data_IF_039827304066
#
_entry.id   IF_039827304066
#
_cell.length_a   1.000
_cell.length_b   1.000
_cell.length_c   1.000
_cell.angle_alpha   90.00
_cell.angle_beta   90.00
_cell.angle_gamma   90.00
#
_symmetry.space_group_name_H-M   'P 1'
#
loop_
_entity.id
_entity.type
_entity.pdbx_description
1 polymer ?
#
# COMPACT_ATOMS: atom_id res chain seq x y z
N UNK A 1 4.13 -12.51 7.17
CA UNK A 1 3.72 -11.36 7.55
C UNK A 1 3.76 -11.33 8.91
N UNK A 2 3.77 -10.67 9.46
CA UNK A 2 3.37 -10.50 11.64
C UNK A 2 2.39 -10.21 11.94
N UNK A 3 1.36 -10.55 12.04
CA UNK A 3 -0.13 -9.95 12.04
C UNK A 3 0.14 -10.16 14.11
N UNK A 4 0.03 -8.65 14.66
CA UNK A 4 -0.67 -8.82 16.05
C UNK A 4 -1.85 -9.65 16.64
N UNK A 5 -2.08 -9.76 17.83
CA UNK A 5 -3.78 -10.47 18.12
C UNK A 5 -4.68 -9.72 17.57
N UNK A 6 -4.74 -8.64 17.36
CA UNK A 6 -6.03 -7.61 16.98
C UNK A 6 -6.06 -8.24 15.15
N UNK A 7 -4.80 -7.70 14.37
CA UNK A 7 -4.70 -8.37 13.12
C UNK A 7 -4.82 -9.43 12.32
N UNK A 8 -4.71 -10.70 13.85
CA UNK A 8 -5.07 -11.62 13.79
C UNK A 8 -6.37 -12.42 13.52
N UNK A 9 -6.97 -11.62 14.47
CA UNK A 9 -8.50 -11.64 14.87
C UNK A 9 -9.65 -11.33 13.56
N UNK A 10 -9.22 -9.69 13.55
CA UNK A 10 -9.82 -9.13 12.20
C UNK A 10 -9.37 -10.27 11.26
N UNK A 11 -8.40 -10.57 10.39
CA UNK A 11 -8.30 -11.50 9.30
C UNK A 11 -8.85 -12.75 9.56
N UNK A 12 -9.50 -12.93 10.36
CA UNK A 12 -10.64 -14.58 10.50
C UNK A 12 -11.81 -13.97 10.45
N UNK A 13 -12.21 -12.35 10.56
CA UNK A 13 -13.29 -12.00 10.45
C UNK A 13 -14.27 -12.10 9.19
N UNK A 14 -15.68 -12.29 9.20
CA UNK A 14 -16.36 -11.86 8.03
C UNK A 14 -15.79 -10.86 7.49
N UNK A 15 -16.24 -10.62 5.95
CA UNK A 15 -16.40 -9.40 4.73
C UNK A 15 -16.54 -8.34 5.69
N UNK A 16 -18.33 -8.15 6.28
CA UNK A 16 -18.73 -7.10 6.81
C UNK A 16 -17.28 -6.15 7.73
N UNK A 17 -17.07 -6.89 8.67
CA UNK A 17 -15.96 -6.95 9.50
C UNK A 17 -14.76 -6.56 9.12
N UNK A 18 -14.09 -6.92 7.91
CA UNK A 18 -12.92 -6.59 7.58
C UNK A 18 -13.06 -5.50 6.64
N UNK A 19 -13.83 -4.99 6.13
CA UNK A 19 -14.28 -4.01 5.07
C UNK A 19 -14.72 -2.68 6.42
N UNK A 20 -14.90 -2.94 7.29
CA UNK A 20 -14.77 -2.04 8.57
C UNK A 20 -13.96 -1.35 9.17
N UNK A 21 -12.93 -2.01 9.22
CA UNK A 21 -11.98 -2.62 9.68
C UNK A 21 -10.28 -1.60 8.52
N UNK A 22 -10.82 -1.94 7.52
CA UNK A 22 -10.32 -1.45 5.98
C UNK A 22 -10.74 -0.07 5.88
N UNK A 23 -11.57 0.27 6.18
CA UNK A 23 -12.11 2.03 5.71
C UNK A 23 -11.84 2.44 7.35
N UNK A 24 -11.63 1.51 8.08
CA UNK A 24 -11.25 2.71 9.42
C UNK A 24 -9.57 2.82 9.32
N UNK A 25 -8.90 2.03 8.39
CA UNK A 25 -6.95 2.32 8.55
C UNK A 25 -6.90 2.92 7.21
N UNK A 26 -7.64 3.43 5.78
CA UNK A 26 -7.96 4.07 5.03
C UNK A 26 -8.47 5.66 5.60
N UNK A 27 -9.20 5.86 6.11
CA UNK A 27 -9.44 7.12 6.69
C UNK A 27 -8.95 7.46 8.01
N UNK A 28 -7.76 6.49 8.96
CA UNK A 28 -6.96 6.98 9.99
C UNK A 28 -7.82 7.47 10.72
N UNK A 29 -8.61 6.70 10.92
CA UNK A 29 -9.49 6.40 11.95
C UNK A 29 -9.15 4.82 13.12
N UNK A 30 -8.01 4.63 12.39
CA UNK A 30 -7.22 3.42 13.18
C UNK A 30 -5.79 3.32 12.59
N UNK A 31 -4.75 2.37 13.37
CA UNK A 31 -3.09 2.81 12.86
C UNK A 31 -3.01 0.91 12.77
N UNK A 32 -2.02 1.01 11.55
CA UNK A 32 -1.56 -0.10 10.69
C UNK A 32 -1.11 -0.64 11.98
N UNK A 33 -0.33 -0.49 12.73
CA UNK A 33 0.57 -0.96 13.47
C UNK A 33 -0.26 -1.67 14.75
N UNK A 34 -1.38 -1.43 14.91
CA UNK A 34 -2.66 -2.01 15.82
C UNK A 34 -2.94 -3.68 15.09
N UNK A 35 -2.70 -3.36 13.71
CA UNK A 35 -2.72 -5.15 12.85
C UNK A 35 -1.66 -5.57 12.59
N UNK A 36 -0.70 -4.83 12.18
CA UNK A 36 0.61 -5.83 11.27
C UNK A 36 1.45 -4.86 12.19
N UNK A 37 2.81 -5.86 12.71
CA UNK A 37 3.89 -5.65 13.17
C UNK A 37 4.86 -5.43 12.09
N UNK A 38 6.29 -4.83 12.80
CA UNK A 38 7.24 -4.79 12.27
C UNK A 38 7.15 -3.48 11.13
N UNK A 39 6.26 -2.85 10.93
CA UNK A 39 6.76 -1.51 10.12
C UNK A 39 7.02 -1.87 8.33
N UNK A 40 6.71 -2.68 8.06
CA UNK A 40 6.81 -3.02 6.93
C UNK A 40 5.94 -2.67 5.60
N UNK A 41 5.87 -1.91 4.77
CA UNK A 41 5.49 -0.89 4.32
C UNK A 41 4.48 -1.91 3.00
N UNK A 42 5.05 -3.22 2.58
CA UNK A 42 4.52 -4.52 1.76
C UNK A 42 3.56 -5.01 2.58
N UNK A 43 3.74 -4.84 3.79
CA UNK A 43 2.72 -6.31 4.62
C UNK A 43 1.17 -5.43 4.98
N UNK A 44 1.86 -3.59 5.30
CA UNK A 44 0.64 -2.94 5.87
C UNK A 44 -0.05 -2.96 4.27
N UNK A 45 0.46 -2.51 3.65
CA UNK A 45 -0.15 -2.53 2.35
C UNK A 45 -1.71 -3.71 1.95
N UNK A 46 -0.27 -4.74 1.95
CA UNK A 46 -0.88 -6.03 1.96
C UNK A 46 -2.45 -6.70 2.50
N UNK A 47 -2.13 -6.47 3.74
CA UNK A 47 -2.91 -6.38 5.13
C UNK A 47 -4.81 -5.32 4.93
N UNK A 48 -4.29 -4.22 4.50
CA UNK A 48 -5.32 -3.57 3.81
C UNK A 48 -6.14 -3.95 2.64
N UNK A 49 -5.01 -4.44 1.43
CA UNK A 49 -6.00 -4.96 0.70
C UNK A 49 -6.56 -6.10 0.56
N UNK A 50 -6.12 -7.67 1.94
CA UNK A 50 -6.44 -8.17 1.93
C UNK A 50 -8.14 -8.30 3.14
N UNK A 51 -8.45 -7.11 3.65
CA UNK A 51 -9.66 -6.46 4.04
C UNK A 51 -10.17 -5.92 3.27
N UNK A 52 -9.97 -5.13 2.11
CA UNK A 52 -10.80 -4.60 1.25
C UNK A 52 -11.45 -5.79 0.02
N UNK A 53 -10.89 -6.74 0.19
CA UNK A 53 -11.32 -7.98 -1.14
C UNK A 53 -11.91 -9.51 -0.78
N UNK A 54 -12.81 -8.90 -1.01
CA UNK A 54 -13.57 -10.09 -0.12
C UNK A 54 -13.61 -11.38 -1.44
N UNK A 55 -13.07 -11.09 -2.59
CA UNK A 55 -12.99 -12.19 -4.00
C UNK A 55 -11.85 -12.94 -3.47
N UNK A 56 -11.10 -13.53 -2.31
CA UNK A 56 -10.13 -14.27 -2.28
C UNK A 56 -9.14 -14.08 -2.64
N UNK A 57 -8.49 -13.04 -3.66
CA UNK A 57 -7.03 -12.51 -4.24
C UNK A 57 -6.27 -12.87 -3.40
N UNK A 58 -6.02 -12.67 -2.09
CA UNK A 58 -5.26 -13.01 -0.85
C UNK A 58 -6.20 -13.82 0.26
N UNK A 59 -5.31 -15.25 0.23
CA UNK A 59 -6.17 -15.87 1.11
C UNK A 59 -5.09 -15.69 2.46
N UNK A 60 -5.65 -16.49 3.70
CA UNK A 60 -5.29 -15.86 4.91
C UNK A 60 -3.59 -16.58 4.57
N UNK A 61 -3.48 -18.06 4.55
CA UNK A 61 -2.31 -18.48 4.26
C UNK A 61 -1.37 -17.34 3.48
N UNK A 62 -1.80 -16.88 2.04
CA UNK A 62 -1.17 -15.92 1.64
C UNK A 62 -0.43 -14.49 2.47
N UNK A 63 -1.12 -14.17 3.79
CA UNK A 63 -0.85 -13.56 4.20
C UNK A 63 0.21 -13.89 5.19
N UNK A 64 -0.02 -15.15 5.80
CA UNK A 64 1.01 -15.60 6.66
C UNK A 64 2.62 -15.83 6.48
N UNK A 65 2.51 -16.47 5.11
CA UNK A 65 3.56 -17.18 4.02
C UNK A 65 4.19 -15.85 3.05
N UNK A 66 3.70 -14.84 3.25
CA UNK A 66 4.29 -13.85 2.16
C UNK A 66 4.80 -13.00 3.20
N UNK A 67 6.07 -12.61 3.31
CA UNK A 67 7.07 -11.64 3.83
C UNK A 67 7.80 -11.12 3.22
N UNK A 68 7.57 -9.25 3.54
CA UNK A 68 8.70 -8.84 3.00
C UNK A 68 8.63 -8.32 1.27
N UNK A 69 9.54 -8.42 0.62
CA UNK A 69 9.59 -8.23 -0.66
C UNK A 69 9.21 -9.06 -1.32
N UNK A 70 8.99 -10.23 -0.98
CA UNK A 70 8.18 -11.44 -1.52
C UNK A 70 6.85 -10.68 -2.41
N UNK A 71 6.02 -10.12 -1.48
CA UNK A 71 4.70 -8.91 -1.75
C UNK A 71 5.28 -8.55 -2.98
N UNK A 72 6.51 -8.06 -3.49
CA UNK A 72 6.35 -7.18 -4.68
C UNK A 72 5.90 -7.78 -6.15
N UNK A 73 6.22 -9.56 -5.78
CA UNK A 73 6.03 -10.30 -7.20
C UNK A 73 4.09 -10.26 -6.87
N UNK A 74 3.09 -10.27 -5.85
CA UNK A 74 2.15 -10.69 -5.76
C UNK A 74 1.69 -9.00 -5.92
N UNK A 75 1.37 -8.48 -5.49
CA UNK A 75 1.03 -7.44 -6.14
C UNK A 75 0.99 -6.81 -7.72
N UNK A 76 1.99 -7.78 -8.29
CA UNK A 76 1.98 -7.68 -9.79
C UNK A 76 2.52 -6.07 -10.37
N UNK A 77 2.83 -5.51 -9.63
CA UNK A 77 3.50 -3.76 -9.96
C UNK A 77 3.68 -3.60 -11.83
N UNK A 78 4.61 -4.62 -11.87
CA UNK A 78 5.09 -4.90 -13.33
C UNK A 78 4.29 -4.78 -14.82
N UNK A 79 2.96 -5.28 -13.91
CA UNK A 79 2.16 -5.63 -15.28
C UNK A 79 0.90 -4.55 -14.53
N UNK A 80 1.32 -3.39 -13.92
CA UNK A 80 0.17 -2.61 -13.81
C UNK A 80 -0.12 -1.02 -14.64
N UNK A 81 -0.55 -0.44 -14.22
CA UNK A 81 -0.58 1.00 -15.12
C UNK A 81 0.02 1.74 -14.15
N UNK A 82 1.01 2.39 -14.93
CA UNK A 82 1.70 3.38 -14.31
C UNK A 82 0.78 4.88 -13.84
N UNK A 83 1.15 6.28 -12.70
CA UNK A 83 0.67 7.24 -12.16
C UNK A 83 1.28 7.91 -13.23
N UNK A 84 0.02 8.70 -13.66
CA UNK A 84 0.88 10.08 -14.56
C UNK A 84 0.63 11.29 -14.09
N UNK A 85 1.00 11.44 -12.38
CA UNK A 85 0.88 12.60 -11.52
C UNK A 85 -0.56 13.36 -11.65
N UNK A 86 -1.78 12.87 -12.50
CA UNK A 86 -2.61 14.02 -12.02
C UNK A 86 -4.07 13.11 -12.26
N UNK A 87 -4.22 11.89 -12.95
CA UNK A 87 -5.67 11.09 -12.99
C UNK A 87 -5.60 10.23 -11.02
N UNK A 88 -7.04 10.46 -11.06
CA UNK A 88 -7.59 10.29 -9.49
C UNK A 88 -6.94 8.31 -9.57
N UNK A 89 -6.38 8.10 -8.24
CA UNK A 89 -6.05 7.12 -7.99
C UNK A 89 -7.27 6.46 -7.50
N UNK A 90 -7.85 5.12 -7.51
CA UNK A 90 -8.85 4.75 -6.74
C UNK A 90 -8.48 3.82 -5.54
N UNK A 91 -9.28 4.61 -4.36
CA UNK A 91 -9.43 4.25 -2.94
C UNK A 91 -8.94 2.46 -3.59
N UNK A 92 -8.34 2.17 -2.09
CA UNK A 92 -7.40 0.66 -1.95
C UNK A 92 -6.73 0.42 -2.68
N UNK A 93 -6.41 0.83 -3.94
CA UNK A 93 -5.24 0.57 -5.19
C UNK A 93 -3.83 0.40 -3.93
N UNK A 94 -3.43 -1.12 -3.70
CA UNK A 94 -2.02 -0.65 -3.74
C UNK A 94 -0.80 0.09 -5.00
N UNK A 95 -0.06 0.56 -4.33
CA UNK A 95 0.66 1.33 -5.13
C UNK A 95 2.25 0.93 -4.63
N UNK A 96 3.06 0.83 -6.03
CA UNK A 96 4.35 0.50 -5.71
C UNK A 96 5.35 1.55 -6.05
N UNK A 97 6.10 1.90 -5.39
CA UNK A 97 7.27 3.02 -5.86
C UNK A 97 8.65 2.41 -6.41
N UNK A 98 9.02 2.51 -7.69
CA UNK A 98 10.25 1.77 -8.70
C UNK A 98 11.19 2.71 -8.72
N UNK A 99 12.67 2.33 -8.64
CA UNK A 99 13.63 2.87 -9.18
C UNK A 99 14.30 2.14 -9.88
N UNK A 100 14.51 2.75 -10.96
CA UNK A 100 15.24 0.92 -11.89
C UNK A 100 14.97 -0.06 -12.01
N UNK A 101 13.42 0.20 -12.35
CA UNK A 101 12.66 -1.04 -12.25
C UNK A 101 12.20 -1.96 -11.21
N UNK A 102 13.31 -1.63 -9.84
CA UNK A 102 13.15 -1.88 -8.64
C UNK A 102 12.34 -0.96 -7.49
N UNK A 103 11.16 -2.05 -7.40
CA UNK A 103 10.07 -1.55 -6.68
C UNK A 103 10.63 -1.84 -5.42
N UNK A 104 10.56 -0.43 -4.12
CA UNK A 104 11.84 -0.35 -3.26
C UNK A 104 10.66 0.16 -2.17
N UNK A 105 9.32 0.54 -1.98
CA UNK A 105 7.82 0.89 -1.05
C UNK A 105 6.93 0.61 -1.32
N UNK A 106 6.07 0.71 -0.85
CA UNK A 106 4.41 0.13 -1.36
C UNK A 106 3.54 1.04 -0.50
N UNK A 107 2.26 1.15 -0.78
CA UNK A 107 1.71 1.97 -0.44
C UNK A 107 0.19 1.62 -0.35
N UNK A 108 -1.13 2.02 0.01
CA UNK A 108 -2.36 2.02 -0.48
C UNK A 108 -2.84 3.38 -0.49
N UNK A 109 -3.78 3.81 -1.67
CA UNK A 109 -4.53 4.47 -2.27
C UNK A 109 -5.68 5.06 -1.44
N UNK A 110 -6.00 5.96 -0.65
CA UNK A 110 -7.17 6.15 -0.20
C UNK A 110 -7.82 7.24 -1.25
N UNK A 111 -8.09 7.10 -2.22
CA UNK A 111 -8.68 7.74 -3.48
C UNK A 111 -7.39 9.08 -3.43
N UNK A 112 -8.04 9.52 -4.52
CA UNK A 112 -7.36 10.98 -5.50
C UNK A 112 -5.92 10.30 -6.14
N UNK A 113 -5.02 11.43 -5.49
CA UNK A 113 -3.39 11.59 -5.13
C UNK A 113 -2.92 11.17 -3.85
N UNK A 114 -3.40 10.69 -2.93
CA UNK A 114 -3.47 10.53 -1.12
C UNK A 114 -3.51 8.68 -1.07
N UNK A 115 -2.51 8.54 -0.27
CA UNK A 115 -1.76 7.53 0.48
C UNK A 115 -1.95 7.49 1.83
N UNK A 116 -1.63 6.46 2.00
CA UNK A 116 -1.19 6.01 3.38
C UNK A 116 0.15 4.62 3.50
N UNK A 117 1.08 4.99 4.33
CA UNK A 117 1.97 3.84 4.31
C UNK A 117 2.99 4.33 5.55
N UNK A 118 3.78 2.98 5.86
CA UNK A 118 4.52 3.04 6.65
C UNK A 118 6.13 3.18 6.16
N UNK A 119 7.19 3.76 6.82
CA UNK A 119 8.63 2.92 6.76
C UNK A 119 8.86 4.22 5.40
N UNK A 120 8.10 4.89 4.92
CA UNK A 120 8.50 5.29 3.57
C UNK A 120 8.58 7.01 3.33
N UNK A 121 9.46 7.31 4.60
CA UNK A 121 9.78 8.63 4.36
C UNK A 121 9.37 9.74 4.18
N UNK A 122 9.12 10.41 3.20
CA UNK A 122 8.42 11.44 1.97
C UNK A 122 7.37 10.77 1.67
N UNK A 123 7.26 9.88 1.51
CA UNK A 123 5.88 8.90 0.86
C UNK A 123 5.35 8.28 1.97
N UNK A 124 5.27 8.60 2.84
CA UNK A 124 4.67 8.01 4.48
C UNK A 124 5.57 7.16 5.66
N UNK A 125 5.84 8.08 6.84
CA UNK A 125 7.06 7.62 7.69
C UNK A 125 5.84 6.61 8.68
N UNK A 126 4.33 7.57 8.84
CA UNK A 126 3.51 6.74 9.88
C UNK A 126 1.86 6.37 8.89
N UNK A 127 0.63 5.74 9.68
CA UNK A 127 -0.35 5.27 9.39
C UNK A 127 -1.21 6.20 8.97
N UNK A 128 -1.07 7.12 10.35
CA UNK A 128 -2.15 8.01 10.63
C UNK A 128 -1.61 9.31 9.90
N UNK A 129 -1.28 10.14 9.38
CA UNK A 129 -1.06 10.66 8.59
C UNK A 129 -0.85 10.60 6.99
N UNK A 130 -1.94 10.28 6.08
CA UNK A 130 -2.18 10.61 4.47
C UNK A 130 -0.99 11.64 4.27
N UNK A 131 -0.43 11.41 3.18
CA UNK A 131 1.13 11.73 2.00
C UNK A 131 -0.38 11.83 0.66
N UNK A 132 0.16 13.39 0.28
CA UNK A 132 -0.76 13.79 -1.18
C UNK A 132 0.74 13.40 -2.23
N UNK A 133 0.78 12.77 -3.13
CA UNK A 133 1.29 12.43 -4.04
C UNK A 133 1.62 13.28 -4.81
N UNK A 134 0.53 14.14 -5.37
CA UNK A 134 0.97 15.27 -6.27
C UNK A 134 1.53 16.56 -5.54
N UNK A 135 1.76 16.81 -3.94
CA UNK A 135 2.35 17.75 -3.60
C UNK A 135 3.74 17.16 -3.14
N UNK A 136 3.83 16.07 -3.17
CA UNK A 136 5.83 15.76 -2.61
C UNK A 136 6.11 14.91 -3.78
N UNK A 137 5.81 14.41 -5.02
CA UNK A 137 6.68 14.21 -6.30
C UNK A 137 6.62 15.37 -7.14
N UNK A 138 7.53 15.49 -7.44
CA UNK A 138 7.53 16.25 -8.73
C UNK A 138 8.29 15.89 -10.26
N UNK A 139 7.47 16.19 -10.99
CA UNK A 139 7.87 15.77 -11.99
C UNK A 139 8.98 15.82 -12.43
N UNK A 140 9.48 14.50 -13.40
CA UNK A 140 11.13 14.39 -14.05
C UNK A 140 10.83 14.88 -16.03
N UNK A 141 11.56 15.40 -16.11
CA UNK A 141 11.43 15.27 -17.73
C UNK A 141 11.56 13.81 -18.61
N UNK A 142 12.49 13.18 -17.84
CA UNK A 142 12.66 11.93 -18.51
C UNK A 142 11.21 11.09 -17.93
N UNK A 143 10.15 11.30 -17.59
CA UNK A 143 8.99 10.78 -16.95
C UNK A 143 8.99 10.41 -16.15
N UNK A 144 8.09 10.08 -14.99
CA UNK A 144 8.38 9.92 -14.05
C UNK A 144 8.14 10.73 -12.75
N UNK A 145 9.25 10.74 -11.91
CA UNK A 145 8.72 11.70 -10.93
C UNK A 145 10.10 12.22 -9.55
N UNK A 146 10.90 13.05 -9.66
CA UNK A 146 12.20 13.19 -9.02
C UNK A 146 11.71 12.79 -7.54
N UNK A 147 12.71 12.23 -6.72
CA UNK A 147 12.38 11.44 -5.24
C UNK A 147 13.50 10.97 -4.81
N UNK A 148 14.15 11.77 -3.95
CA UNK A 148 15.39 11.28 -3.10
C UNK A 148 16.47 11.12 -3.96
N UNK A 149 16.70 12.19 -5.25
CA UNK A 149 17.91 12.78 -6.46
C UNK A 149 17.74 11.53 -7.02
N UNK A 150 16.72 10.28 -7.34
CA UNK A 150 16.25 10.02 -8.62
C UNK A 150 14.98 9.79 -9.24
N UNK A 151 15.35 9.12 -10.10
CA UNK A 151 13.51 8.72 -11.18
C UNK A 151 12.97 7.96 -10.09
N UNK A 152 11.92 7.99 -10.24
CA UNK A 152 10.73 7.09 -9.24
C UNK A 152 9.96 6.90 -10.29
N UNK A 153 8.90 5.78 -10.50
CA UNK A 153 8.01 5.21 -10.87
C UNK A 153 7.09 4.91 -10.14
N UNK A 154 5.64 5.74 -10.23
CA UNK A 154 4.10 5.56 -9.65
C UNK A 154 3.54 3.98 -9.78
N UNK A 155 3.90 2.99 -9.81
CA UNK A 155 3.24 1.82 -10.41
C UNK A 155 1.91 1.66 -9.55
N UNK A 156 0.65 1.06 -10.31
CA UNK A 156 -0.42 0.85 -9.84
C UNK A 156 -0.68 -0.51 -9.53
N UNK A 157 -1.02 -1.26 -9.10
CA UNK A 157 -0.77 -2.87 -8.85
C UNK A 157 -2.47 -3.20 -9.57
N UNK A 158 -2.44 -4.68 -10.10
CA UNK A 158 -3.43 -5.18 -10.51
C UNK A 158 -3.99 -6.50 -9.83
N UNK A 159 -3.11 -6.51 -8.61
CA UNK A 159 -3.82 -7.10 -7.63
C UNK A 159 -5.13 -6.20 -6.83
#
# INVERSE_FOLDING_TARGET
MQLTQLGGHVAQSGIAEKQKHAQALMYGMADIDDYVSGGICYEAAAYVRYLLRGDGMITPGTLLDTTGQLWKTRFNFENGGEWDGRSSIPAGTAIGFSRDGHVFHAAISVGGSRIRAVNGGRLGSGWLRPVDLARVLEPDEGGGFLYDRANTRVLLSRL
#
